data_IF_188501664589
#
_entry.id   IF_188501664589
#
_cell.length_a   1.000
_cell.length_b   1.000
_cell.length_c   1.000
_cell.angle_alpha   90.00
_cell.angle_beta   90.00
_cell.angle_gamma   90.00
#
_symmetry.space_group_name_H-M   'P 1'
#
loop_
_entity.id
_entity.type
_entity.pdbx_description
1 polymer ?
#
# COMPACT_ATOMS: atom_id res chain seq x y z
N UNK A 1 -20.74 -23.24 -55.12
CA UNK A 1 -19.79 -24.64 -54.57
C UNK A 1 -18.26 -23.37 -54.50
N UNK A 2 -18.17 -23.41 -52.89
CA UNK A 2 -16.62 -23.26 -52.78
C UNK A 2 -15.73 -22.22 -52.91
N UNK A 3 -14.71 -20.88 -52.22
CA UNK A 3 -15.11 -20.65 -51.14
C UNK A 3 -13.73 -19.81 -50.89
N UNK A 4 -14.11 -18.71 -49.95
CA UNK A 4 -12.90 -17.92 -49.57
C UNK A 4 -11.42 -17.60 -50.28
N UNK A 5 -10.74 -16.20 -49.86
CA UNK A 5 -10.94 -15.96 -48.87
C UNK A 5 -10.33 -14.13 -48.89
N UNK A 6 -10.87 -13.56 -47.86
CA UNK A 6 -10.39 -12.01 -47.38
C UNK A 6 -9.09 -11.86 -47.04
N UNK A 7 -8.57 -10.87 -47.55
CA UNK A 7 -6.96 -10.18 -46.80
C UNK A 7 -7.79 -8.75 -46.05
N UNK A 8 -7.59 -9.01 -44.88
CA UNK A 8 -7.75 -7.75 -43.62
C UNK A 8 -6.09 -7.36 -43.57
N UNK A 9 -6.74 -5.70 -43.42
CA UNK A 9 -5.89 -4.58 -42.38
C UNK A 9 -5.25 -5.54 -41.42
N UNK A 10 -4.02 -4.89 -41.41
CA UNK A 10 -3.19 -4.44 -40.19
C UNK A 10 -2.52 -3.67 -39.89
N UNK A 11 -3.27 -2.49 -39.56
CA UNK A 11 -2.81 -1.40 -38.47
C UNK A 11 -1.80 -1.82 -36.94
N UNK A 12 -0.60 -1.41 -36.46
CA UNK A 12 -0.09 -1.64 -35.82
C UNK A 12 -0.47 -0.76 -34.78
N UNK A 13 -1.37 -1.51 -33.41
CA UNK A 13 -1.53 -0.66 -32.78
C UNK A 13 -0.82 -0.72 -31.53
N UNK A 14 0.21 -0.21 -30.66
CA UNK A 14 0.89 -0.06 -29.64
C UNK A 14 -0.10 -0.09 -28.69
N UNK A 15 -0.49 -1.21 -27.77
CA UNK A 15 -0.93 -1.58 -27.13
C UNK A 15 -0.12 -1.26 -25.37
N UNK A 16 0.34 0.06 -25.35
CA UNK A 16 0.32 0.73 -23.78
C UNK A 16 -0.84 0.09 -22.96
N UNK A 17 -0.68 -0.67 -22.20
CA UNK A 17 -1.69 -1.16 -21.00
C UNK A 17 -0.86 -0.08 -19.97
N UNK A 18 -1.86 0.93 -19.67
CA UNK A 18 -2.23 1.54 -19.05
C UNK A 18 -2.91 0.47 -17.92
N UNK A 19 -2.03 0.75 -16.49
CA UNK A 19 -2.41 0.32 -15.40
C UNK A 19 -3.76 0.71 -15.14
N UNK A 20 -4.86 0.01 -15.10
CA UNK A 20 -6.29 0.60 -14.54
C UNK A 20 -6.67 -0.32 -13.29
N UNK A 21 -6.21 0.41 -12.60
CA UNK A 21 -6.31 -0.02 -11.32
C UNK A 21 -8.40 0.35 -10.78
N UNK A 22 -8.84 -0.24 -11.43
CA UNK A 22 -10.43 -0.81 -11.20
C UNK A 22 -11.15 -0.50 -9.52
N UNK A 23 -11.50 0.59 -9.68
CA UNK A 23 -12.19 0.77 -8.25
C UNK A 23 -13.83 -0.23 -8.24
N UNK A 24 -13.22 -1.64 -7.79
CA UNK A 24 -14.51 -2.25 -7.80
C UNK A 24 -14.87 -2.38 -6.01
N UNK A 25 -15.82 -1.58 -5.92
CA UNK A 25 -16.67 -1.46 -4.70
C UNK A 25 -16.87 -2.91 -4.10
N UNK A 26 -16.19 -3.53 -3.18
CA UNK A 26 -16.52 -4.52 -2.82
C UNK A 26 -15.77 -5.50 -1.96
N UNK A 27 -13.81 -5.48 -2.83
CA UNK A 27 -12.77 -6.49 -2.81
C UNK A 27 -12.41 -5.33 -1.93
N UNK A 28 -12.24 -6.40 -0.37
CA UNK A 28 -11.15 -5.67 0.90
C UNK A 28 -9.85 -5.05 0.62
N UNK A 29 -9.47 -3.97 -0.11
CA UNK A 29 -8.62 -3.25 -0.66
C UNK A 29 -7.28 -4.24 0.08
N UNK A 30 -6.64 -4.61 -1.36
CA UNK A 30 -5.10 -4.90 -0.71
C UNK A 30 -3.99 -4.28 -0.19
N UNK A 31 -3.38 -4.81 1.21
CA UNK A 31 -1.79 -3.77 0.70
C UNK A 31 -1.14 -4.56 0.55
N UNK A 32 -1.10 -3.99 -0.94
CA UNK A 32 -0.20 -5.07 -1.93
C UNK A 32 0.97 -4.55 -2.08
N UNK A 33 1.94 -5.84 -2.04
CA UNK A 33 3.37 -5.76 -2.65
C UNK A 33 3.70 -6.46 -3.85
N UNK A 34 4.45 -6.02 -4.62
CA UNK A 34 5.16 -6.43 -5.37
C UNK A 34 5.98 -7.89 -5.96
N UNK A 35 6.53 -9.18 -5.71
CA UNK A 35 6.68 -10.43 -6.32
C UNK A 35 7.70 -10.52 -7.08
N UNK A 36 9.16 -10.42 -7.38
CA UNK A 36 9.53 -10.30 -8.27
C UNK A 36 10.55 -12.01 -8.58
N UNK A 37 10.99 -12.29 -10.12
CA UNK A 37 11.84 -13.49 -10.40
C UNK A 37 12.85 -13.86 -9.71
N UNK A 38 13.36 -12.72 -8.96
CA UNK A 38 14.61 -12.86 -8.07
C UNK A 38 14.32 -13.26 -6.93
N UNK A 39 13.23 -13.52 -6.32
CA UNK A 39 12.54 -13.73 -5.10
C UNK A 39 12.21 -12.53 -4.08
N UNK A 40 12.58 -11.29 -4.86
CA UNK A 40 12.77 -10.01 -3.65
C UNK A 40 11.08 -10.06 -3.69
N UNK A 41 10.69 -8.83 -2.61
CA UNK A 41 9.38 -8.58 -2.43
C UNK A 41 9.84 -7.05 -1.90
N UNK A 42 8.79 -5.95 -3.24
CA UNK A 42 9.33 -4.87 -2.90
C UNK A 42 7.57 -4.04 -2.66
N UNK A 43 7.84 -3.13 -1.55
CA UNK A 43 6.51 -2.04 -1.35
C UNK A 43 7.29 -0.88 -1.21
N UNK A 44 6.30 0.15 -1.81
CA UNK A 44 5.39 0.03 -2.92
C UNK A 44 5.47 -0.89 -4.11
N UNK A 45 4.36 -1.41 -4.60
CA UNK A 45 5.09 -2.45 -6.16
C UNK A 45 5.12 -1.35 -7.02
N UNK A 46 6.68 -2.24 -7.54
CA UNK A 46 7.01 -1.45 -8.45
C UNK A 46 7.05 -2.06 -10.06
N UNK A 47 7.21 -1.67 -11.23
CA UNK A 47 7.16 -2.82 -12.00
C UNK A 47 8.59 -3.77 -12.15
N UNK A 48 9.65 -3.31 -12.15
CA UNK A 48 10.88 -4.10 -12.15
C UNK A 48 11.69 -3.63 -10.78
N UNK A 49 12.09 -5.39 -10.60
CA UNK A 49 12.58 -5.29 -9.36
C UNK A 49 13.82 -4.90 -8.75
N UNK A 50 14.55 -4.65 -7.73
CA UNK A 50 16.12 -4.53 -7.31
C UNK A 50 17.19 -4.45 -7.76
N UNK A 51 17.09 -5.86 -8.26
CA UNK A 51 18.09 -6.33 -9.06
C UNK A 51 17.86 -6.75 -10.74
N UNK A 52 16.91 -5.71 -11.17
CA UNK A 52 16.46 -5.51 -12.29
C UNK A 52 15.19 -6.62 -13.21
N UNK A 53 14.96 -7.58 -12.13
CA UNK A 53 13.93 -9.18 -12.21
C UNK A 53 12.56 -8.56 -12.58
N UNK A 54 11.86 -9.53 -13.35
CA UNK A 54 10.50 -8.91 -13.88
C UNK A 54 9.56 -9.38 -12.58
N UNK A 55 8.46 -8.71 -12.54
CA UNK A 55 7.76 -9.02 -11.24
C UNK A 55 6.89 -10.15 -11.90
N UNK A 56 6.63 -10.81 -10.89
CA UNK A 56 6.21 -12.12 -11.11
C UNK A 56 4.48 -12.43 -10.75
N UNK A 57 4.48 -11.50 -9.21
CA UNK A 57 3.04 -12.11 -8.47
C UNK A 57 3.32 -10.44 -7.65
N UNK A 58 1.88 -10.77 -7.02
CA UNK A 58 1.57 -9.55 -5.90
C UNK A 58 1.33 -10.66 -4.42
N UNK A 59 1.23 -9.53 -3.79
CA UNK A 59 0.82 -10.33 -2.54
C UNK A 59 0.31 -9.20 -1.52
N UNK A 60 -0.53 -9.16 -0.82
CA UNK A 60 -1.04 -8.76 0.24
C UNK A 60 -0.73 -8.90 1.99
N UNK A 61 0.28 -7.45 2.06
CA UNK A 61 1.04 -7.97 3.20
C UNK A 61 -0.26 -7.19 4.86
N UNK A 62 -1.33 -7.31 4.35
CA UNK A 62 -2.16 -7.47 5.69
C UNK A 62 -2.20 -9.28 5.96
N UNK A 63 -1.57 -10.11 4.80
CA UNK A 63 -1.70 -11.72 5.74
C UNK A 63 -0.36 -11.49 6.63
N UNK A 64 0.53 -10.53 6.47
CA UNK A 64 2.08 -10.52 7.65
C UNK A 64 1.74 -9.83 8.91
N UNK A 65 2.62 -10.80 9.96
CA UNK A 65 2.51 -9.61 11.07
C UNK A 65 3.72 -8.22 10.68
N UNK A 66 3.87 -7.13 11.08
CA UNK A 66 4.99 -6.17 11.15
C UNK A 66 5.30 -5.71 12.69
N UNK A 67 6.61 -5.11 12.43
CA UNK A 67 6.98 -4.75 13.87
C UNK A 67 7.46 -3.72 13.58
N UNK A 68 7.18 -2.32 14.52
CA UNK A 68 7.71 -1.19 14.41
C UNK A 68 9.49 -0.88 14.75
N UNK A 69 9.79 -0.39 13.69
CA UNK A 69 11.38 -0.50 13.40
C UNK A 69 11.62 1.12 13.80
N UNK A 70 10.87 1.76 13.96
CA UNK A 70 11.34 3.32 14.25
C UNK A 70 9.89 4.17 14.65
N UNK A 71 9.91 5.73 14.55
CA UNK A 71 8.37 6.40 14.97
C UNK A 71 8.94 7.45 15.06
N UNK A 72 7.80 8.43 15.05
CA UNK A 72 8.13 10.05 15.32
C UNK A 72 6.35 10.73 15.31
N UNK A 73 5.99 11.20 16.22
CA UNK A 73 4.81 12.15 16.45
C UNK A 73 4.91 13.54 16.31
N UNK A 74 4.41 13.52 15.12
CA UNK A 74 3.82 15.25 14.13
C UNK A 74 3.27 16.17 15.43
N UNK A 75 3.65 17.05 15.81
CA UNK A 75 2.83 17.80 16.47
C UNK A 75 2.28 19.49 15.63
N UNK A 76 2.62 18.98 14.32
CA UNK A 76 2.48 20.27 13.27
C UNK A 76 1.79 19.72 12.45
N UNK A 77 0.92 19.20 11.88
CA UNK A 77 0.73 18.78 10.62
C UNK A 77 0.18 19.83 9.48
N UNK A 78 0.25 19.14 8.25
CA UNK A 78 -0.15 20.15 7.61
C UNK A 78 -1.69 19.64 7.19
N UNK A 79 -2.15 20.79 6.74
CA UNK A 79 -3.84 20.97 6.67
C UNK A 79 -4.33 19.76 6.10
N UNK A 80 -5.55 19.41 6.77
CA UNK A 80 -6.04 17.93 7.07
C UNK A 80 -5.98 16.99 7.16
N UNK A 81 -4.63 16.58 8.00
CA UNK A 81 -4.11 15.59 8.24
C UNK A 81 -4.32 15.91 9.56
N UNK A 82 -4.56 14.74 10.94
CA UNK A 82 -4.70 15.23 12.47
C UNK A 82 -3.80 15.35 12.86
N UNK A 83 -3.95 16.07 13.98
CA UNK A 83 -2.52 16.68 15.30
C UNK A 83 -3.23 16.20 16.44
N UNK A 84 -2.34 15.54 17.40
CA UNK A 84 -1.12 14.98 16.76
C UNK A 84 -1.15 13.50 15.60
N UNK A 85 -0.28 13.25 15.03
CA UNK A 85 -0.20 12.23 14.24
C UNK A 85 1.11 11.87 14.19
N UNK A 86 1.02 10.60 14.86
CA UNK A 86 1.92 9.51 15.09
C UNK A 86 2.49 8.33 13.69
N UNK A 87 3.38 8.48 13.26
CA UNK A 87 4.32 7.95 11.99
C UNK A 87 5.21 6.90 12.40
N UNK A 88 4.84 5.65 11.97
CA UNK A 88 5.72 4.44 12.17
C UNK A 88 6.26 3.74 10.61
N UNK A 89 7.00 3.92 10.60
CA UNK A 89 8.07 2.74 10.09
C UNK A 89 7.74 1.48 10.24
N UNK A 90 7.25 0.67 9.59
CA UNK A 90 7.18 -1.06 10.12
C UNK A 90 7.98 -1.99 9.30
N UNK A 91 8.67 -3.10 9.88
CA UNK A 91 8.50 -3.95 8.97
C UNK A 91 8.01 -5.82 8.66
N UNK A 92 8.39 -6.15 8.20
CA UNK A 92 7.09 -7.20 7.98
C UNK A 92 7.70 -8.50 8.15
N UNK A 93 7.53 -9.27 8.57
CA UNK A 93 7.93 -10.84 9.08
C UNK A 93 7.91 -11.62 7.97
N UNK A 94 8.28 -11.50 7.28
CA UNK A 94 8.41 -12.71 5.62
C UNK A 94 8.42 -13.66 5.23
N UNK A 95 8.90 -14.66 7.05
CA UNK A 95 9.15 -16.23 6.95
C UNK A 95 10.41 -16.65 6.98
N UNK A 96 10.96 -17.39 7.67
CA UNK A 96 12.24 -17.90 7.37
C UNK A 96 12.61 -18.35 6.00
N UNK A 97 11.97 -18.55 5.31
CA UNK A 97 11.77 -19.15 3.82
C UNK A 97 12.50 -17.90 3.21
N UNK A 98 11.97 -16.78 3.51
CA UNK A 98 12.26 -15.33 2.47
C UNK A 98 14.00 -15.37 2.72
N UNK A 99 14.85 -15.31 1.82
CA UNK A 99 16.21 -14.48 1.51
C UNK A 99 16.43 -13.17 0.96
N UNK A 100 15.01 -12.21 0.66
CA UNK A 100 15.11 -11.20 0.44
C UNK A 100 15.33 -10.16 1.26
N UNK A 101 15.50 -8.81 0.72
CA UNK A 101 15.92 -7.59 1.31
C UNK A 101 14.49 -7.00 2.25
N UNK A 102 14.36 -6.79 3.42
CA UNK A 102 13.32 -6.33 4.35
C UNK A 102 12.44 -5.75 3.48
N UNK A 103 11.19 -6.44 3.74
CA UNK A 103 9.67 -5.42 3.49
C UNK A 103 9.44 -4.35 4.37
N UNK A 104 9.50 -2.96 3.98
CA UNK A 104 9.32 -2.32 5.21
C UNK A 104 8.19 -0.88 4.19
N UNK A 105 7.42 -0.75 5.32
CA UNK A 105 6.42 0.57 4.97
C UNK A 105 6.17 1.87 5.95
N UNK A 106 5.81 3.37 5.56
CA UNK A 106 5.41 4.19 6.52
C UNK A 106 4.22 4.35 6.28
N UNK A 107 3.33 4.34 7.53
CA UNK A 107 2.20 4.59 7.90
C UNK A 107 2.13 5.47 9.05
N UNK A 108 0.23 6.00 9.08
CA UNK A 108 0.10 6.58 10.39
C UNK A 108 -0.01 5.17 11.57
N UNK A 109 0.11 5.15 12.88
CA UNK A 109 -0.94 4.91 13.81
C UNK A 109 -2.02 5.38 13.59
N UNK A 110 -2.68 4.02 13.81
CA UNK A 110 -4.32 3.95 13.91
C UNK A 110 -4.81 4.67 15.79
N UNK A 111 -6.24 5.43 15.21
CA UNK A 111 -6.42 6.19 16.54
C UNK A 111 -7.03 5.25 17.61
N UNK A 112 -6.85 4.99 18.96
CA UNK A 112 -8.16 4.35 19.75
C UNK A 112 -9.12 3.71 19.64
N UNK A 113 -9.53 2.72 19.82
CA UNK A 113 -10.85 1.94 19.82
C UNK A 113 -11.82 2.72 20.86
N UNK A 114 -12.64 4.21 20.85
CA UNK A 114 -12.69 4.81 21.56
C UNK A 114 -13.32 6.59 20.85
N UNK A 115 -12.55 6.68 19.22
CA UNK A 115 -13.07 8.10 18.88
C UNK A 115 -12.68 9.15 19.80
N UNK A 116 -11.27 9.26 20.35
CA UNK A 116 -10.90 10.46 21.45
C UNK A 116 -10.01 11.19 20.62
N UNK A 117 -9.79 10.43 19.50
CA UNK A 117 -8.64 11.48 18.54
C UNK A 117 -6.94 10.80 19.43
N UNK A 118 -7.40 10.26 20.23
CA UNK A 118 -6.10 9.80 20.84
C UNK A 118 -5.29 8.74 20.01
N UNK A 119 -3.79 8.75 19.80
CA UNK A 119 -3.17 7.43 19.15
C UNK A 119 -2.52 6.61 20.17
N UNK A 120 -2.87 5.43 20.09
CA UNK A 120 -2.25 4.25 20.56
C UNK A 120 -0.63 5.37 20.96
N UNK A 121 -0.21 4.97 22.36
CA UNK A 121 1.31 4.70 22.23
C UNK A 121 1.94 3.21 21.47
N UNK A 122 3.30 3.89 20.77
CA UNK A 122 3.84 2.54 20.10
C UNK A 122 5.45 2.81 20.55
N UNK A 123 5.78 1.29 20.52
CA UNK A 123 7.28 1.58 20.89
C UNK A 123 8.18 0.89 19.78
N UNK A 124 9.39 0.63 19.75
CA UNK A 124 10.25 0.00 18.64
C UNK A 124 10.31 -1.77 19.16
N UNK A 125 10.30 -1.94 18.35
CA UNK A 125 9.93 -3.82 18.25
C UNK A 125 8.17 -3.91 18.30
N UNK A 126 6.73 -3.67 18.58
CA UNK A 126 5.73 -3.12 19.00
C UNK A 126 5.46 -3.68 17.66
N UNK A 127 4.34 -4.81 18.11
CA UNK A 127 3.88 -5.21 16.60
C UNK A 127 2.09 -4.72 16.28
N UNK A 128 2.05 -4.45 14.99
CA UNK A 128 1.49 -4.31 13.89
C UNK A 128 0.75 -4.68 13.06
N UNK A 129 -0.72 -4.82 12.86
CA UNK A 129 -1.18 -5.01 11.75
C UNK A 129 -1.69 -3.99 10.67
N UNK A 130 -1.55 -3.60 9.90
CA UNK A 130 -2.33 -2.82 8.36
C UNK A 130 -3.73 -3.30 8.41
N UNK A 131 -3.99 -2.13 9.16
CA UNK A 131 -6.21 -1.71 9.03
C UNK A 131 -6.15 -0.60 7.95
N UNK A 132 -7.38 -1.24 7.34
CA UNK A 132 -8.09 0.31 6.04
C UNK A 132 -8.49 1.14 6.62
N UNK A 133 -8.04 2.34 5.67
CA UNK A 133 -8.56 3.59 6.71
C UNK A 133 -9.17 4.28 5.42
N UNK A 134 -11.06 4.62 5.29
CA UNK A 134 -11.05 4.94 4.01
C UNK A 134 -10.58 6.59 3.63
N UNK A 135 -10.05 7.35 4.82
CA UNK A 135 -9.59 8.98 4.88
C UNK A 135 -8.77 8.98 5.61
N UNK A 136 -6.85 9.62 5.20
CA UNK A 136 -6.06 8.99 5.77
C UNK A 136 -5.65 10.87 6.01
N UNK A 137 -6.36 11.91 5.32
CA UNK A 137 -6.39 13.25 5.69
C UNK A 137 -7.26 13.78 4.87
N UNK A 138 -8.33 14.90 5.37
CA UNK A 138 -9.49 15.69 4.90
C UNK A 138 -9.43 16.22 3.62
N UNK A 139 -10.04 15.58 2.54
CA UNK A 139 -10.02 16.23 0.88
C UNK A 139 -9.75 17.95 1.05
N UNK A 140 -11.09 18.11 1.80
CA UNK A 140 -11.80 19.65 1.70
C UNK A 140 -10.63 20.59 2.48
N UNK A 141 -9.58 20.27 3.33
CA UNK A 141 -8.40 21.24 4.34
C UNK A 141 -7.23 21.26 3.53
N UNK A 142 -6.55 20.78 2.41
CA UNK A 142 -6.08 20.79 1.25
C UNK A 142 -5.65 21.86 0.46
N UNK A 143 -5.01 22.16 -0.56
CA UNK A 143 -4.86 22.75 -1.76
C UNK A 143 -5.34 21.71 -2.91
N UNK A 144 -5.21 20.46 -2.85
CA UNK A 144 -5.43 19.95 -3.83
C UNK A 144 -6.88 19.78 -3.89
N UNK A 145 -7.51 19.23 -5.68
CA UNK A 145 -8.45 19.17 -5.90
C UNK A 145 -9.27 17.90 -5.09
N UNK A 146 -10.68 17.51 -4.32
CA UNK A 146 -10.57 16.81 -3.83
C UNK A 146 -11.05 15.37 -4.50
N UNK A 147 -11.53 15.61 -6.40
CA UNK A 147 -11.22 14.09 -6.72
C UNK A 147 -9.91 13.78 -7.35
N UNK A 148 -8.95 14.46 -7.24
CA UNK A 148 -7.94 14.31 -8.43
C UNK A 148 -6.99 12.99 -7.37
N UNK A 149 -7.09 12.64 -6.48
CA UNK A 149 -6.56 11.16 -6.08
C UNK A 149 -7.91 11.11 -5.18
N UNK A 150 -6.48 9.46 -4.95
CA UNK A 150 -7.95 8.47 -3.47
C UNK A 150 -7.14 9.26 -2.10
N UNK A 151 -7.86 9.01 -1.49
CA UNK A 151 -7.95 9.08 -0.02
C UNK A 151 -7.89 8.73 1.36
N UNK A 152 -8.05 7.43 0.72
CA UNK A 152 -8.05 6.19 1.68
C UNK A 152 -6.49 5.87 2.02
N UNK A 153 -6.29 4.55 2.46
CA UNK A 153 -5.49 3.53 2.36
C UNK A 153 -5.15 2.74 3.74
N UNK A 154 -3.95 2.60 4.20
CA UNK A 154 -3.87 1.76 5.14
C UNK A 154 -2.71 2.56 6.60
N UNK A 155 -3.37 2.49 7.81
CA UNK A 155 -2.59 2.61 9.00
C UNK A 155 -2.09 1.40 9.89
N UNK A 156 -1.64 1.45 10.53
CA UNK A 156 -1.02 0.47 11.73
C UNK A 156 -1.58 0.51 12.84
N UNK A 157 -2.37 -0.44 13.28
CA UNK A 157 -3.14 -1.06 14.39
C UNK A 157 -2.04 -1.80 15.21
N UNK A 158 -1.51 -1.48 16.72
CA UNK A 158 -1.06 -2.63 17.78
C UNK A 158 -1.63 -3.56 18.09
N UNK A 159 -0.97 -4.40 17.83
CA UNK A 159 -2.41 -5.68 18.59
C UNK A 159 -1.72 -6.47 19.33
N UNK A 160 -1.09 -6.07 20.02
CA UNK A 160 -0.39 -6.89 22.21
C UNK A 160 -0.42 -5.39 22.30
N UNK A 161 -1.49 -5.30 23.02
CA UNK A 161 -1.37 -4.54 24.60
C UNK A 161 -1.49 -4.79 25.68
#
# INVERSE_FOLDING_TARGET
MSEHGSETDEGNGDTSTNGDTSIDGGAETAFEAAEYAGGAVSYPPHPVGPDGSERVGTLDLREYEARVITWTTSTATPPGVREPNTLAIVEFEMGDEYDGPPVRALGQIAEGAGGSGETFDVDIGDRVEPVYAAELRDPGAGIREPESQAWDGFRFRPVDT
#
